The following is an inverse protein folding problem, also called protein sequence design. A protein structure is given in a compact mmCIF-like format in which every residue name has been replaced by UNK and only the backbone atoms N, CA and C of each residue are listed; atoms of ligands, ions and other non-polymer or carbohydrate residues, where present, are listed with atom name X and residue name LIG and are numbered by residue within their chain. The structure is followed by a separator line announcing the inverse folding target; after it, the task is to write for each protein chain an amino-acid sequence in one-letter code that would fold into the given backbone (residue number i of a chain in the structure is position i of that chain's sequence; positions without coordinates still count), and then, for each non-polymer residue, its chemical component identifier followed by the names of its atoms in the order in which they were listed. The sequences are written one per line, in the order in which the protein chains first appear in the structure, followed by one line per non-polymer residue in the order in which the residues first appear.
data_IF_014977512577
#
_entry.id   IF_014977512577
#
_cell.length_a   1.000
_cell.length_b   1.000
_cell.length_c   1.000
_cell.angle_alpha   90.00
_cell.angle_beta   90.00
_cell.angle_gamma   90.00
#
_symmetry.space_group_name_H-M   'P 1'
#
loop_
_entity.id
_entity.type
_entity.pdbx_description
1 polymer ?
#
# COMPACT_ATOMS: atom_id res chain seq x y z
N UNK A 1 17.25 -31.55 18.98
CA UNK A 1 16.85 -31.54 20.32
C UNK A 1 16.22 -30.32 20.68
N UNK A 2 15.33 -30.62 20.98
CA UNK A 2 14.29 -28.93 21.69
C UNK A 2 15.39 -28.37 22.46
N UNK A 3 15.43 -27.25 22.22
CA UNK A 3 16.40 -26.36 23.07
C UNK A 3 15.57 -25.86 24.19
N UNK A 4 15.65 -26.52 25.18
CA UNK A 4 15.09 -26.46 26.98
C UNK A 4 15.17 -25.08 26.71
N UNK A 5 13.86 -24.62 26.70
CA UNK A 5 13.83 -22.46 27.48
C UNK A 5 12.76 -22.33 28.01
N UNK A 6 12.48 -21.37 28.91
CA UNK A 6 11.81 -20.74 29.18
C UNK A 6 11.83 -19.10 28.66
N UNK A 7 10.56 -18.79 28.20
CA UNK A 7 10.51 -17.10 27.49
C UNK A 7 9.58 -16.85 28.16
N UNK A 8 10.21 -15.28 28.72
CA UNK A 8 9.36 -14.27 28.96
C UNK A 8 9.20 -12.77 28.38
N UNK A 9 7.88 -11.96 28.47
CA UNK A 9 7.74 -11.06 28.13
C UNK A 9 7.98 -10.05 29.11
N UNK A 10 8.63 -9.33 28.56
CA UNK A 10 9.78 -8.16 29.41
C UNK A 10 8.81 -6.39 29.47
N UNK A 11 8.85 -5.72 30.33
CA UNK A 11 8.31 -4.20 30.59
C UNK A 11 9.53 -3.57 30.06
N UNK A 12 9.40 -3.01 28.22
CA UNK A 12 10.32 -2.78 27.46
C UNK A 12 10.77 -1.07 27.86
N UNK A 13 10.00 -0.86 28.80
CA UNK A 13 10.46 1.23 29.40
C UNK A 13 11.32 1.07 30.21
N UNK A 14 11.69 -0.25 30.98
CA UNK A 14 11.98 -0.47 32.52
C UNK A 14 13.63 -0.74 31.86
N UNK A 15 13.76 -2.04 30.96
CA UNK A 15 14.45 -2.80 30.68
C UNK A 15 16.05 -1.96 30.75
N UNK A 16 16.26 -0.76 30.00
CA UNK A 16 17.73 -0.53 29.83
C UNK A 16 17.80 0.45 31.25
N UNK A 17 17.33 0.93 32.11
CA UNK A 17 17.62 1.41 33.33
C UNK A 17 18.19 0.36 33.89
N UNK A 18 17.56 -0.34 34.29
CA UNK A 18 17.51 -1.46 35.05
C UNK A 18 19.37 -2.79 34.94
N UNK A 19 18.58 -3.20 33.68
CA UNK A 19 19.74 -4.29 33.14
C UNK A 19 21.28 -3.85 33.22
N UNK A 20 21.08 -2.22 32.33
CA UNK A 20 22.68 -1.20 31.90
C UNK A 20 23.33 -1.57 33.29
N UNK A 21 22.77 -1.56 34.52
CA UNK A 21 23.30 -1.72 35.82
C UNK A 21 24.04 -2.63 36.22
N UNK A 22 23.25 -3.52 36.34
CA UNK A 22 23.27 -5.62 36.82
C UNK A 22 24.00 -6.09 35.81
N UNK A 23 24.27 -5.74 34.73
CA UNK A 23 24.52 -6.78 34.29
C UNK A 23 25.42 -6.46 32.67
N UNK A 24 26.69 -7.02 32.74
CA UNK A 24 27.53 -7.03 31.35
C UNK A 24 26.87 -7.23 30.18
N UNK A 25 26.13 -7.13 29.31
CA UNK A 25 25.41 -7.20 28.14
C UNK A 25 26.15 -6.86 26.47
N UNK A 26 26.45 -7.74 25.99
CA UNK A 26 27.12 -7.64 24.56
C UNK A 26 25.75 -7.31 23.40
N UNK A 27 25.58 -6.12 22.72
CA UNK A 27 24.69 -6.06 22.07
C UNK A 27 25.11 -6.31 20.29
N UNK A 28 23.81 -7.35 19.85
CA UNK A 28 23.76 -7.36 18.40
C UNK A 28 22.69 -7.02 17.59
N UNK A 29 22.94 -6.30 16.28
CA UNK A 29 21.79 -5.94 15.50
C UNK A 29 21.30 -6.95 14.84
N UNK A 30 20.01 -7.59 14.42
CA UNK A 30 19.47 -8.64 13.37
C UNK A 30 18.72 -7.96 12.54
N UNK A 31 18.55 -8.47 11.29
CA UNK A 31 17.51 -8.00 10.25
C UNK A 31 16.89 -9.36 9.85
N UNK A 32 15.75 -8.90 9.62
CA UNK A 32 14.91 -10.34 8.86
C UNK A 32 15.16 -10.50 7.39
N UNK A 33 15.76 -12.10 7.24
CA UNK A 33 16.12 -12.39 5.81
C UNK A 33 15.83 -13.72 5.25
N UNK A 34 14.42 -13.65 4.28
CA UNK A 34 14.43 -14.57 3.46
C UNK A 34 15.81 -15.42 2.98
N UNK A 35 16.01 -16.85 2.93
CA UNK A 35 17.17 -17.92 2.69
C UNK A 35 16.38 -19.01 2.33
N UNK A 36 16.69 -19.32 1.10
CA UNK A 36 15.88 -20.51 0.68
C UNK A 36 14.71 -20.90 1.48
N UNK A 37 13.37 -20.20 1.14
CA UNK A 37 12.08 -20.24 1.43
C UNK A 37 12.18 -20.09 3.31
N UNK A 38 13.37 -19.84 3.90
CA UNK A 38 12.71 -20.47 5.19
C UNK A 38 13.68 -18.63 5.86
N UNK A 39 12.79 -18.18 6.68
CA UNK A 39 12.70 -16.56 7.87
C UNK A 39 14.31 -17.17 8.44
N UNK A 40 15.11 -15.69 8.22
CA UNK A 40 16.33 -16.01 9.25
C UNK A 40 16.83 -14.69 10.11
N UNK A 41 17.40 -14.67 10.36
CA UNK A 41 17.65 -13.34 11.05
C UNK A 41 19.43 -13.26 10.32
N UNK A 42 20.08 -12.30 10.17
CA UNK A 42 21.57 -11.66 10.19
C UNK A 42 21.26 -10.56 10.42
N UNK A 43 23.01 -10.21 10.75
CA UNK A 43 23.27 -9.48 11.03
C UNK A 43 23.91 -7.77 9.56
N UNK A 44 23.77 -8.64 8.94
CA UNK A 44 23.83 -7.78 7.48
C UNK A 44 22.55 -7.23 7.22
N UNK A 45 22.60 -5.64 6.59
CA UNK A 45 21.04 -5.33 5.94
C UNK A 45 20.90 -5.24 4.95
N UNK A 46 22.42 -5.74 3.87
CA UNK A 46 21.91 -5.73 2.34
C UNK A 46 21.23 -6.48 1.42
N UNK A 47 21.09 -7.70 2.50
CA UNK A 47 19.79 -8.38 2.05
C UNK A 47 18.26 -9.05 2.55
N UNK A 48 18.34 -7.57 3.58
CA UNK A 48 17.19 -7.66 4.35
C UNK A 48 16.29 -7.47 4.11
N UNK A 49 14.69 -8.51 4.38
CA UNK A 49 13.33 -8.19 3.13
C UNK A 49 12.64 -6.72 3.54
N UNK A 50 12.76 -6.56 5.04
CA UNK A 50 12.47 -5.28 5.74
C UNK A 50 13.77 -4.30 6.14
N UNK A 51 13.85 -3.47 6.11
CA UNK A 51 15.14 -2.93 6.60
C UNK A 51 14.18 -1.96 8.02
N UNK A 52 13.10 -1.98 8.25
CA UNK A 52 12.83 -1.20 9.42
C UNK A 52 12.73 -2.47 11.01
N UNK A 53 12.92 -3.62 10.20
CA UNK A 53 13.17 -4.59 11.27
C UNK A 53 14.60 -4.78 12.03
N UNK A 54 14.57 -4.26 13.29
CA UNK A 54 15.55 -4.07 13.74
C UNK A 54 15.29 -5.19 15.22
N UNK A 55 15.75 -6.23 15.64
CA UNK A 55 15.77 -6.84 16.59
C UNK A 55 17.07 -6.44 17.05
N UNK A 56 17.11 -5.72 18.21
CA UNK A 56 18.30 -5.82 19.15
C UNK A 56 18.50 -7.25 20.05
N UNK A 57 19.66 -7.78 20.48
CA UNK A 57 20.04 -9.19 20.93
C UNK A 57 21.18 -8.67 22.55
N UNK A 58 20.52 -8.55 23.20
CA UNK A 58 21.72 -8.48 24.52
C UNK A 58 21.42 -9.93 25.10
N UNK A 59 22.90 -10.24 25.12
CA UNK A 59 23.49 -11.89 25.79
C UNK A 59 24.00 -11.47 27.32
N UNK A 60 23.84 -11.86 28.25
CA UNK A 60 24.32 -11.84 29.32
C UNK A 60 23.64 -13.62 30.24
N UNK A 61 24.91 -13.67 31.22
CA UNK A 61 24.25 -14.77 31.99
C UNK A 61 23.41 -14.60 33.40
N UNK A 62 22.53 -15.28 33.86
CA UNK A 62 21.93 -15.61 35.33
C UNK A 62 22.52 -16.33 36.22
N UNK A 63 23.45 -16.97 36.89
CA UNK A 63 23.80 -17.68 38.07
C UNK A 63 24.25 -18.97 37.12
N UNK A 64 25.12 -18.43 35.78
CA UNK A 64 25.94 -19.36 35.02
C UNK A 64 25.03 -19.92 33.68
N UNK A 65 23.76 -19.92 33.34
CA UNK A 65 22.62 -20.10 32.65
C UNK A 65 22.75 -19.02 31.57
N UNK A 66 22.72 -19.29 30.06
CA UNK A 66 22.83 -18.21 29.22
C UNK A 66 21.62 -17.50 28.63
N UNK A 67 21.25 -16.25 29.46
CA UNK A 67 20.15 -15.33 28.78
C UNK A 67 20.22 -14.22 28.02
N UNK A 68 19.42 -14.27 27.09
CA UNK A 68 19.04 -13.25 26.11
C UNK A 68 17.74 -12.42 26.34
N UNK A 69 18.15 -11.25 25.91
CA UNK A 69 17.16 -10.31 25.72
C UNK A 69 17.00 -10.02 24.17
N UNK A 70 15.64 -10.22 23.54
CA UNK A 70 15.45 -9.82 22.29
C UNK A 70 14.47 -8.57 22.41
N UNK A 71 14.92 -7.42 21.85
CA UNK A 71 14.21 -6.07 21.69
C UNK A 71 13.96 -5.91 20.27
N UNK A 72 12.35 -5.70 20.06
CA UNK A 72 11.79 -5.47 18.75
C UNK A 72 11.67 -4.07 18.59
N UNK A 73 12.81 -3.39 18.08
CA UNK A 73 13.04 -1.75 17.94
C UNK A 73 11.33 -1.24 17.50
N UNK A 74 11.04 -1.74 16.47
CA UNK A 74 9.35 -1.77 15.54
C UNK A 74 8.48 -1.54 16.36
N UNK A 75 8.23 -2.44 17.62
CA UNK A 75 6.84 -2.99 18.31
C UNK A 75 6.90 -2.61 19.53
N UNK A 76 8.17 -2.31 19.92
CA UNK A 76 8.37 -1.83 21.14
C UNK A 76 7.72 -3.41 22.68
N UNK A 77 8.64 -4.45 21.94
CA UNK A 77 8.24 -5.35 22.58
C UNK A 77 9.61 -6.09 22.85
N UNK A 78 9.66 -7.07 24.19
CA UNK A 78 10.83 -6.86 25.15
C UNK A 78 10.63 -8.82 25.11
N UNK A 79 11.38 -9.63 25.10
CA UNK A 79 11.60 -10.86 25.32
C UNK A 79 13.06 -11.75 26.01
N UNK A 80 12.47 -11.83 26.99
CA UNK A 80 13.50 -12.65 27.81
C UNK A 80 13.86 -14.27 27.06
N UNK A 81 15.00 -14.40 27.18
CA UNK A 81 14.78 -16.19 26.91
C UNK A 81 16.26 -16.16 28.20
N UNK A 82 15.51 -17.56 28.96
CA UNK A 82 16.87 -18.22 29.14
C UNK A 82 16.93 -19.57 28.57
N UNK A 83 17.74 -20.16 28.54
CA UNK A 83 18.29 -21.43 28.41
C UNK A 83 19.11 -22.65 29.13
N UNK A 84 18.72 -23.72 29.15
CA UNK A 84 18.85 -24.72 29.81
C UNK A 84 19.18 -26.00 29.56
N UNK A 85 20.47 -26.40 30.27
CA UNK A 85 21.53 -27.88 29.67
C UNK A 85 20.11 -29.19 29.96
N UNK A 86 19.73 -29.22 30.80
CA UNK A 86 18.54 -29.98 31.17
C UNK A 86 17.76 -29.44 32.00
N UNK A 87 16.55 -30.73 32.33
CA UNK A 87 15.19 -30.48 32.80
C UNK A 87 15.14 -30.44 34.36
N UNK A 88 16.34 -30.64 34.75
CA UNK A 88 16.60 -30.24 36.49
C UNK A 88 17.09 -29.18 36.58
N UNK A 89 17.59 -28.75 35.56
CA UNK A 89 18.16 -27.21 35.57
C UNK A 89 16.92 -26.28 35.34
N UNK A 90 15.84 -27.06 34.49
CA UNK A 90 13.94 -25.93 34.31
C UNK A 90 13.68 -26.18 35.57
N UNK A 91 13.51 -27.29 36.05
CA UNK A 91 12.44 -27.20 36.88
C UNK A 91 12.94 -26.58 38.58
N UNK A 92 14.27 -26.35 38.77
CA UNK A 92 14.60 -25.64 40.01
C UNK A 92 14.91 -24.30 39.55
N UNK A 93 14.50 -23.99 38.38
CA UNK A 93 15.02 -22.20 37.98
C UNK A 93 14.14 -21.56 38.43
N UNK A 94 14.74 -20.37 39.68
CA UNK A 94 13.97 -19.03 39.76
C UNK A 94 14.50 -17.78 39.11
N UNK A 95 13.60 -17.16 38.52
CA UNK A 95 13.90 -15.73 38.39
C UNK A 95 14.44 -14.69 39.74
N UNK A 96 15.69 -14.27 39.20
CA UNK A 96 16.21 -13.14 40.47
C UNK A 96 14.88 -11.96 40.18
N UNK A 97 14.82 -11.34 41.54
CA UNK A 97 13.94 -10.40 41.70
C UNK A 97 14.42 -9.24 40.45
N UNK A 98 15.70 -8.96 40.63
CA UNK A 98 15.60 -7.56 39.57
C UNK A 98 14.96 -7.87 38.11
N UNK A 99 14.76 -9.50 37.78
CA UNK A 99 14.33 -9.40 36.68
C UNK A 99 13.10 -9.73 36.56
N UNK A 100 12.33 -10.64 37.52
CA UNK A 100 11.36 -10.77 37.78
C UNK A 100 10.21 -9.96 38.39
N UNK A 101 10.87 -8.86 38.84
CA UNK A 101 9.76 -7.49 38.61
C UNK A 101 9.62 -6.54 37.55
N UNK A 102 10.51 -7.05 36.51
CA UNK A 102 10.21 -6.65 34.53
C UNK A 102 9.56 -7.56 34.05
N UNK A 103 8.77 -8.75 34.26
CA UNK A 103 8.37 -9.63 33.61
C UNK A 103 6.84 -9.91 33.69
N UNK A 104 6.14 -9.27 32.59
CA UNK A 104 4.82 -8.91 32.57
C UNK A 104 3.81 -10.23 31.94
N UNK A 105 4.46 -11.10 31.80
CA UNK A 105 3.87 -12.96 31.83
C UNK A 105 5.18 -13.84 31.05
N UNK A 106 4.72 -15.15 31.66
CA UNK A 106 5.40 -16.05 30.49
C UNK A 106 4.78 -16.46 29.17
N UNK A 107 5.32 -16.45 28.41
CA UNK A 107 4.81 -16.55 27.00
C UNK A 107 5.57 -17.99 26.23
N UNK A 108 6.65 -19.36 27.91
CA UNK A 108 7.38 -19.92 26.40
C UNK A 108 6.14 -20.73 25.68
N UNK A 109 5.23 -21.29 25.57
CA UNK A 109 4.39 -21.68 24.94
C UNK A 109 3.49 -21.10 23.69
N UNK A 110 3.56 -19.62 23.64
CA UNK A 110 3.30 -19.01 22.93
C UNK A 110 3.67 -18.83 21.16
N UNK A 111 2.92 -19.01 21.22
CA UNK A 111 3.99 -18.77 19.40
C UNK A 111 3.38 -17.92 18.42
N UNK A 112 2.58 -16.79 19.07
CA UNK A 112 2.40 -15.54 18.44
C UNK A 112 3.30 -14.63 18.61
N UNK A 113 4.35 -15.07 19.58
CA UNK A 113 5.79 -14.35 20.10
C UNK A 113 7.25 -15.08 19.61
N UNK A 114 6.62 -16.14 18.49
CA UNK A 114 7.48 -16.74 17.23
C UNK A 114 8.18 -15.68 17.09
N UNK A 115 9.06 -15.61 16.65
CA UNK A 115 10.00 -14.29 15.56
C UNK A 115 9.52 -14.15 14.84
N UNK A 116 9.20 -14.74 14.44
CA UNK A 116 8.81 -15.03 12.53
C UNK A 116 7.50 -14.45 12.65
N UNK A 117 6.66 -14.68 13.71
CA UNK A 117 5.29 -14.04 13.67
C UNK A 117 5.53 -12.87 14.12
N UNK A 118 6.37 -12.00 15.20
CA UNK A 118 6.65 -10.46 15.86
C UNK A 118 7.46 -10.12 14.61
N UNK A 119 8.07 -10.45 13.40
CA UNK A 119 8.89 -9.77 12.25
C UNK A 119 8.02 -9.36 11.48
N UNK A 120 6.62 -10.41 11.58
CA UNK A 120 5.46 -10.25 9.90
C UNK A 120 4.50 -9.62 10.42
N UNK A 121 4.10 -9.64 11.71
CA UNK A 121 2.77 -9.10 12.27
C UNK A 121 2.92 -8.15 13.47
N UNK A 122 3.88 -7.71 13.86
CA UNK A 122 4.15 -7.14 15.24
C UNK A 122 4.00 -7.43 16.51
N UNK A 123 3.77 -6.76 17.74
CA UNK A 123 3.26 -7.30 19.16
C UNK A 123 2.00 -7.84 19.22
N UNK A 124 2.04 -9.36 19.66
CA UNK A 124 0.98 -9.81 19.75
C UNK A 124 -0.07 -9.27 20.78
N UNK A 125 0.04 -8.06 21.83
CA UNK A 125 -0.31 -7.52 22.19
C UNK A 125 -1.14 -5.95 22.28
N UNK A 126 -0.22 -6.00 21.07
CA UNK A 126 -1.49 -4.74 20.52
C UNK A 126 -2.69 -4.35 20.03
N UNK A 127 -3.55 -3.70 20.45
CA UNK A 127 -4.79 -3.51 19.91
C UNK A 127 -4.76 -2.69 19.50
N UNK A 128 -5.54 -2.50 18.18
CA UNK A 128 -5.56 -1.59 17.20
C UNK A 128 -6.76 -0.82 17.68
N UNK A 129 -6.59 1.01 18.01
CA UNK A 129 -7.57 1.53 18.29
C UNK A 129 -8.32 1.98 16.86
N UNK A 130 -8.83 1.90 16.69
CA UNK A 130 -9.94 2.32 15.02
C UNK A 130 -10.32 3.24 15.63
N UNK A 131 -11.18 3.72 16.20
CA UNK A 131 -11.75 5.37 16.87
C UNK A 131 -10.55 5.94 16.57
N UNK A 132 -9.30 5.86 17.00
CA UNK A 132 -8.04 6.72 17.27
C UNK A 132 -7.26 7.04 15.47
N UNK A 133 -7.44 5.70 15.48
CA UNK A 133 -6.83 5.89 14.01
C UNK A 133 -7.85 6.74 12.27
N UNK A 134 -8.85 6.40 13.14
CA UNK A 134 -10.40 6.97 11.85
C UNK A 134 -9.98 8.88 12.37
N UNK A 135 -9.89 9.31 13.55
CA UNK A 135 -9.58 10.61 14.07
C UNK A 135 -8.40 11.33 13.57
N UNK A 136 -6.78 9.99 13.13
CA UNK A 136 -5.70 10.71 12.34
C UNK A 136 -5.86 10.71 10.85
N UNK A 137 -6.34 9.79 10.46
CA UNK A 137 -6.88 9.64 9.01
C UNK A 137 -7.00 10.40 8.66
N UNK A 138 -8.88 11.10 9.19
CA UNK A 138 -9.39 12.28 8.78
C UNK A 138 -8.58 13.58 8.62
N UNK A 139 -7.62 13.65 9.82
CA UNK A 139 -6.87 15.20 9.64
C UNK A 139 -5.62 15.29 8.90
N UNK A 140 -5.06 14.14 8.52
CA UNK A 140 -3.92 13.87 8.09
C UNK A 140 -3.75 14.17 6.70
N UNK A 141 -2.63 15.10 5.75
CA UNK A 141 -3.08 15.39 4.36
C UNK A 141 -2.16 14.08 3.71
N UNK A 142 -1.42 13.38 4.45
CA UNK A 142 -0.50 11.95 3.81
C UNK A 142 -0.84 11.16 5.16
N UNK A 143 -1.65 10.41 4.43
CA UNK A 143 -1.88 8.98 5.84
C UNK A 143 -1.32 8.15 5.43
N UNK A 144 -0.46 7.24 6.23
CA UNK A 144 0.24 6.16 6.39
C UNK A 144 -0.09 5.03 7.16
N UNK A 145 -0.50 3.94 6.87
CA UNK A 145 -1.25 2.74 7.49
C UNK A 145 0.00 1.85 7.83
N UNK A 146 0.37 2.28 9.44
CA UNK A 146 1.34 1.84 10.08
C UNK A 146 0.86 0.64 11.40
N UNK A 147 1.27 0.01 11.66
CA UNK A 147 1.07 -0.60 12.61
C UNK A 147 1.84 -1.32 13.76
N UNK A 148 1.98 -1.59 14.91
CA UNK A 148 2.95 -2.29 15.55
C UNK A 148 2.45 -3.86 15.97
N UNK A 149 1.38 -3.79 15.71
CA UNK A 149 0.59 -5.32 15.49
C UNK A 149 -0.40 -5.22 14.56
N UNK A 150 -0.90 -6.51 14.36
CA UNK A 150 -2.61 -7.07 13.82
C UNK A 150 -3.45 -6.07 13.70
N UNK A 151 -3.95 -5.95 12.66
CA UNK A 151 -5.03 -5.06 12.09
C UNK A 151 -5.65 -6.18 11.08
N UNK A 152 -7.17 -5.87 11.65
CA UNK A 152 -7.85 -6.14 10.74
C UNK A 152 -8.27 -5.75 9.33
N UNK A 153 -8.43 -6.40 8.27
CA UNK A 153 -8.85 -6.07 6.83
C UNK A 153 -9.81 -5.04 6.76
N UNK A 154 -11.37 -5.07 7.31
CA UNK A 154 -12.05 -4.08 7.05
C UNK A 154 -11.55 -2.51 8.01
N UNK A 155 -11.14 -2.44 9.27
CA UNK A 155 -10.47 -1.51 9.76
C UNK A 155 -9.26 -0.76 8.69
N UNK A 156 -8.44 -1.27 8.69
CA UNK A 156 -6.92 -0.99 7.69
C UNK A 156 -7.74 -1.07 6.70
N UNK A 157 -8.89 -0.94 5.54
CA UNK A 157 -9.59 -0.62 4.80
C UNK A 157 -10.32 0.65 3.99
N UNK A 158 -10.98 1.01 6.04
CA UNK A 158 -11.92 1.59 6.85
C UNK A 158 -10.69 3.04 6.26
N UNK A 159 -9.62 2.60 7.49
CA UNK A 159 -8.47 3.60 7.68
C UNK A 159 -8.31 4.29 6.35
N UNK A 160 -8.17 3.78 5.86
CA UNK A 160 -7.22 4.03 4.24
C UNK A 160 -8.86 5.11 3.13
N UNK A 161 -9.80 4.64 3.23
CA UNK A 161 -10.73 5.18 2.84
C UNK A 161 -11.30 6.03 3.00
N UNK A 162 -11.54 6.31 4.03
CA UNK A 162 -11.53 7.77 5.13
C UNK A 162 -10.66 8.78 4.76
N UNK A 163 -9.18 8.53 4.92
CA UNK A 163 -7.58 9.40 4.80
C UNK A 163 -7.43 10.11 2.91
N UNK A 164 -8.76 9.35 2.37
CA UNK A 164 -9.11 9.83 1.20
C UNK A 164 -9.93 10.94 0.28
N UNK A 165 -10.83 10.89 1.99
CA UNK A 165 -12.09 11.85 1.84
C UNK A 165 -11.46 13.32 1.47
N UNK A 166 -10.45 13.96 2.86
CA UNK A 166 -10.27 15.20 2.57
C UNK A 166 -9.15 15.56 1.52
N UNK A 167 -8.19 14.58 0.87
CA UNK A 167 -7.42 15.07 -0.55
C UNK A 167 -9.12 15.22 -1.57
N UNK A 168 -9.61 14.28 -1.56
CA UNK A 168 -10.84 14.21 -2.50
C UNK A 168 -11.85 15.56 -2.68
N UNK A 169 -12.17 16.50 -1.67
CA UNK A 169 -12.88 17.48 -1.19
C UNK A 169 -12.34 18.59 -1.98
N UNK A 170 -10.75 18.41 -1.75
CA UNK A 170 -9.78 19.47 -2.00
C UNK A 170 -9.45 19.34 -3.27
N UNK A 171 -9.36 18.35 -4.27
CA UNK A 171 -9.29 18.43 -5.53
C UNK A 171 -10.78 18.61 -6.50
N UNK A 172 -11.50 18.06 -5.64
CA UNK A 172 -13.17 18.56 -6.45
C UNK A 172 -13.28 20.18 -6.33
N UNK A 173 -13.13 20.94 -5.35
CA UNK A 173 -13.03 22.20 -5.02
C UNK A 173 -12.21 23.18 -5.85
N UNK A 174 -10.93 22.36 -5.90
CA UNK A 174 -10.49 22.68 -7.42
C UNK A 174 -10.22 22.90 -8.52
N UNK A 175 -11.17 21.89 -8.76
CA UNK A 175 -12.00 21.14 -10.17
C UNK A 175 -12.99 22.65 -10.61
N UNK A 176 -13.77 22.47 -9.51
CA UNK A 176 -14.92 23.50 -9.71
C UNK A 176 -14.30 24.99 -9.71
N UNK A 177 -13.15 25.22 -9.02
CA UNK A 177 -12.76 26.89 -9.54
C UNK A 177 -11.98 27.04 -10.48
N UNK A 178 -11.23 25.78 -11.31
CA UNK A 178 -10.31 26.00 -12.42
C UNK A 178 -10.60 25.36 -13.92
N UNK A 179 -11.41 24.08 -14.16
CA UNK A 179 -11.67 23.31 -14.69
C UNK A 179 -10.61 23.16 -15.68
N UNK A 180 -9.49 23.23 -15.62
CA UNK A 180 -8.50 22.60 -16.27
C UNK A 180 -7.63 21.42 -16.57
N UNK A 181 -7.57 21.13 -17.42
CA UNK A 181 -6.61 19.88 -17.41
C UNK A 181 -6.03 19.56 -16.42
N UNK A 182 -5.10 20.27 -15.63
CA UNK A 182 -4.47 20.19 -14.17
C UNK A 182 -5.61 19.38 -13.17
N UNK A 183 -6.43 20.45 -12.94
CA UNK A 183 -7.46 19.97 -11.70
C UNK A 183 -8.30 18.61 -12.25
N UNK A 184 -8.81 18.68 -13.04
CA UNK A 184 -9.51 17.17 -13.83
C UNK A 184 -8.40 15.87 -13.37
N UNK A 185 -7.21 16.47 -13.88
CA UNK A 185 -6.43 14.82 -13.86
C UNK A 185 -6.07 14.70 -12.34
N UNK A 186 -6.03 15.44 -11.40
CA UNK A 186 -5.81 15.90 -9.67
C UNK A 186 -6.90 15.11 -9.42
N UNK A 187 -8.09 15.53 -9.54
CA UNK A 187 -9.78 14.91 -9.27
C UNK A 187 -9.58 13.16 -9.54
N UNK A 188 -9.50 13.33 -11.25
CA UNK A 188 -9.95 11.84 -11.40
C UNK A 188 -8.64 10.72 -10.57
N UNK A 189 -7.32 11.54 -10.42
CA UNK A 189 -6.54 10.74 -9.79
C UNK A 189 -6.81 10.11 -8.09
N UNK A 190 -7.17 10.98 -7.82
CA UNK A 190 -8.06 10.25 -6.61
C UNK A 190 -9.37 9.65 -6.09
N UNK A 191 -10.29 9.66 -7.52
CA UNK A 191 -11.71 8.84 -7.53
C UNK A 191 -10.73 7.54 -7.85
N UNK A 192 -9.79 7.48 -9.19
CA UNK A 192 -9.34 6.44 -9.47
C UNK A 192 -8.63 5.63 -8.11
N UNK A 193 -8.12 6.38 -7.32
CA UNK A 193 -7.78 5.28 -5.98
C UNK A 193 -8.56 4.91 -5.04
N UNK A 194 -9.58 5.46 -4.72
CA UNK A 194 -11.25 4.97 -4.33
C UNK A 194 -11.99 3.96 -5.00
N UNK A 195 -11.87 4.34 -6.24
CA UNK A 195 -12.24 2.86 -7.09
C UNK A 195 -11.37 1.41 -6.83
N UNK A 196 -10.28 1.71 -7.14
CA UNK A 196 -9.36 0.58 -6.92
C UNK A 196 -9.54 -0.27 -5.61
N UNK A 197 -9.56 0.25 -4.62
CA UNK A 197 -9.51 0.13 -3.44
C UNK A 197 -10.86 -0.96 -3.39
N UNK A 198 -11.93 0.35 -3.78
CA UNK A 198 -13.41 -0.66 -3.37
C UNK A 198 -13.38 -1.64 -4.59
N UNK A 199 -13.01 -1.95 -5.61
CA UNK A 199 -13.00 -2.60 -6.40
C UNK A 199 -12.07 -4.23 -6.22
N UNK A 200 -10.93 -3.40 -5.17
CA UNK A 200 -9.74 -4.73 -4.65
C UNK A 200 -10.58 -5.36 -3.51
N UNK A 201 -11.30 -4.46 -2.73
CA UNK A 201 -11.67 -5.04 -1.55
C UNK A 201 -13.19 -5.60 -1.94
N UNK A 202 -13.80 -5.49 -2.43
CA UNK A 202 -15.43 -5.36 -2.76
C UNK A 202 -16.05 -6.39 -1.79
N UNK A 203 -15.41 -7.38 -1.54
CA UNK A 203 -15.96 -8.48 -1.31
C UNK A 203 -15.96 -8.79 0.88
N UNK A 204 -15.46 -7.58 1.04
CA UNK A 204 -15.46 -7.03 2.85
C UNK A 204 -16.57 -5.59 2.61
N UNK A 205 -17.10 -5.31 1.21
CA UNK A 205 -18.47 -4.36 1.95
C UNK A 205 -20.43 -5.04 1.50
N UNK A 206 -20.98 -4.69 1.94
CA UNK A 206 -22.07 -4.88 1.87
C UNK A 206 -22.19 -4.68 -0.30
N UNK A 207 -22.35 -5.69 -0.86
CA UNK A 207 -22.39 -5.48 -2.33
C UNK A 207 -23.48 -4.71 -2.75
N UNK A 208 -24.49 -4.46 -1.87
CA UNK A 208 -25.92 -3.76 -2.72
C UNK A 208 -25.10 -1.86 -2.52
N UNK A 209 -24.25 -1.88 -1.49
CA UNK A 209 -23.80 -0.20 -1.14
C UNK A 209 -22.85 0.13 -1.87
N UNK A 210 -21.72 -1.01 -2.01
CA UNK A 210 -21.09 -0.86 -2.76
C UNK A 210 -21.08 -0.55 -4.38
N UNK A 211 -21.94 -1.20 -4.85
CA UNK A 211 -22.13 -0.89 -6.21
C UNK A 211 -22.78 0.29 -6.37
N UNK A 212 -23.34 0.84 -5.95
CA UNK A 212 -24.37 2.60 -5.72
C UNK A 212 -23.06 3.15 -5.53
N UNK A 213 -22.20 2.84 -5.03
CA UNK A 213 -20.97 4.03 -4.85
C UNK A 213 -19.85 3.91 -6.27
N UNK A 214 -19.85 2.38 -6.28
CA UNK A 214 -18.73 2.13 -7.63
C UNK A 214 -19.31 2.48 -8.63
N UNK A 215 -20.67 2.43 -9.41
CA UNK A 215 -21.33 2.25 -10.19
C UNK A 215 -21.14 4.48 -10.48
N UNK A 216 -21.64 4.93 -9.43
CA UNK A 216 -21.55 6.42 -9.74
C UNK A 216 -20.37 7.32 -9.86
N UNK A 217 -19.14 6.40 -9.39
CA UNK A 217 -17.28 7.27 -9.80
C UNK A 217 -16.94 6.36 -10.50
N UNK A 218 -17.42 5.24 -11.27
CA UNK A 218 -17.04 4.59 -12.32
C UNK A 218 -17.90 5.67 -13.67
N UNK A 219 -18.77 6.42 -13.56
CA UNK A 219 -19.37 7.13 -14.57
C UNK A 219 -18.93 8.24 -14.61
N UNK A 220 -18.49 9.17 -13.14
CA UNK A 220 -17.65 10.08 -13.41
C UNK A 220 -16.90 10.36 -13.49
N UNK A 221 -15.69 9.17 -13.24
CA UNK A 221 -13.80 9.06 -14.01
C UNK A 221 -14.58 9.14 -15.35
N UNK A 222 -15.42 8.00 -15.81
CA UNK A 222 -15.42 8.00 -17.64
C UNK A 222 -15.71 9.58 -18.36
N UNK A 223 -16.87 10.31 -17.74
CA UNK A 223 -16.76 11.86 -17.99
C UNK A 223 -15.73 12.71 -18.17
N UNK A 224 -15.05 12.96 -16.77
CA UNK A 224 -13.43 13.35 -16.58
C UNK A 224 -12.46 13.01 -17.48
N UNK A 225 -12.47 11.57 -17.62
CA UNK A 225 -11.53 11.29 -18.39
C UNK A 225 -11.99 11.70 -19.94
N UNK A 226 -13.12 11.99 -20.65
CA UNK A 226 -13.39 12.38 -21.89
C UNK A 226 -13.49 13.76 -21.86
N UNK A 227 -13.94 14.85 -20.73
CA UNK A 227 -13.11 15.88 -20.27
C UNK A 227 -11.86 16.38 -20.82
N UNK A 228 -10.98 15.60 -19.87
CA UNK A 228 -9.71 15.62 -20.11
C UNK A 228 -9.28 15.25 -21.64
N UNK A 229 -9.31 14.64 -22.10
CA UNK A 229 -9.10 14.12 -23.64
C UNK A 229 -9.45 15.26 -24.26
N UNK A 230 -11.01 15.93 -24.49
CA UNK A 230 -11.38 17.08 -25.26
C UNK A 230 -10.69 18.50 -24.34
N UNK A 231 -10.43 18.85 -23.60
CA UNK A 231 -9.65 19.89 -23.27
C UNK A 231 -8.05 19.53 -23.69
N UNK A 232 -7.32 18.31 -23.43
CA UNK A 232 -5.85 18.75 -24.40
C UNK A 232 -6.02 18.77 -25.56
N UNK A 233 -7.14 18.21 -26.60
CA UNK A 233 -7.26 18.56 -28.02
C UNK A 233 -7.07 19.92 -28.00
N UNK A 234 -8.17 20.77 -27.39
CA UNK A 234 -8.76 22.06 -27.64
C UNK A 234 -7.15 22.84 -27.23
N UNK A 235 -6.75 22.37 -26.24
CA UNK A 235 -5.32 23.10 -25.91
C UNK A 235 -4.37 23.24 -26.33
N UNK A 236 -4.53 21.93 -27.43
CA UNK A 236 -3.23 21.27 -28.28
C UNK A 236 -3.77 22.16 -29.65
N UNK A 237 -5.19 22.12 -30.21
CA UNK A 237 -5.55 23.34 -31.46
C UNK A 237 -5.46 24.40 -31.21
N UNK A 238 -5.11 25.16 -29.78
CA UNK A 238 -4.92 26.21 -30.10
C UNK A 238 -3.99 26.68 -30.50
N UNK A 239 -2.59 26.01 -29.83
CA UNK A 239 -1.78 26.32 -29.20
C UNK A 239 -1.01 25.87 -31.18
N UNK A 240 -1.55 25.16 -31.65
CA UNK A 240 -0.86 25.24 -32.90
C UNK A 240 -1.87 25.93 -34.28
N UNK A 241 -2.78 26.71 -33.90
CA UNK A 241 -3.73 27.60 -34.85
C UNK A 241 -4.37 27.04 -36.03
N UNK A 242 -5.25 26.03 -35.68
CA UNK A 242 -5.24 24.64 -36.65
C UNK A 242 -7.09 25.00 -36.65
N UNK A 243 -7.69 25.22 -37.48
CA UNK A 243 -8.73 24.65 -38.26
C UNK A 243 -9.96 25.73 -37.49
N UNK A 244 -10.68 27.00 -37.72
CA UNK A 244 -11.66 27.55 -36.75
C UNK A 244 -13.17 26.01 -36.56
N UNK A 245 -13.41 25.34 -38.02
CA UNK A 245 -14.75 25.03 -37.97
C UNK A 245 -14.50 23.32 -36.81
N UNK A 246 -13.53 23.08 -37.21
CA UNK A 246 -13.45 21.49 -36.16
C UNK A 246 -13.47 21.95 -35.01
N UNK A 247 -12.90 23.31 -34.59
CA UNK A 247 -12.34 23.65 -32.82
C UNK A 247 -13.91 24.15 -32.41
N UNK A 248 -14.60 25.07 -33.22
CA UNK A 248 -16.11 24.81 -32.48
C UNK A 248 -16.69 24.26 -32.05
N UNK A 249 -16.58 23.13 -32.49
CA UNK A 249 -17.95 21.49 -32.14
C UNK A 249 -16.91 21.26 -31.50
N UNK A 250 -15.69 21.16 -31.29
CA UNK A 250 -14.97 20.57 -29.84
C UNK A 250 -15.23 20.54 -29.01
N UNK A 251 -15.23 22.35 -29.14
CA UNK A 251 -15.37 23.38 -27.91
C UNK A 251 -16.73 23.20 -27.40
N UNK A 252 -17.47 23.35 -28.44
CA UNK A 252 -19.22 22.84 -27.68
C UNK A 252 -19.26 21.15 -27.01
N UNK A 253 -18.59 20.28 -27.72
CA UNK A 253 -18.77 18.94 -27.02
C UNK A 253 -18.22 18.87 -25.36
N UNK A 254 -16.92 19.87 -25.65
CA UNK A 254 -16.25 19.94 -24.58
C UNK A 254 -17.15 20.37 -23.47
N UNK A 255 -18.05 21.87 -23.88
CA UNK A 255 -18.67 22.36 -22.64
C UNK A 255 -19.71 21.44 -22.22
N UNK A 256 -20.61 20.93 -22.85
CA UNK A 256 -21.97 20.33 -22.56
C UNK A 256 -20.64 18.79 -21.42
N UNK A 257 -19.77 18.68 -21.92
CA UNK A 257 -19.20 17.32 -20.97
C UNK A 257 -19.29 18.39 -19.37
N UNK A 258 -18.35 19.31 -19.81
CA UNK A 258 -17.97 20.39 -18.56
C UNK A 258 -19.01 20.41 -17.69
N UNK A 259 -20.50 20.52 -17.82
CA UNK A 259 -21.29 21.21 -17.22
C UNK A 259 -22.19 20.38 -16.52
N UNK A 260 -22.10 18.78 -17.51
CA UNK A 260 -22.63 17.17 -16.88
C UNK A 260 -21.21 17.01 -15.54
N UNK A 261 -20.00 17.10 -15.51
CA UNK A 261 -18.78 17.24 -14.72
C UNK A 261 -19.53 17.53 -13.46
N UNK A 262 -19.67 18.89 -13.54
CA UNK A 262 -19.94 20.06 -12.80
C UNK A 262 -21.14 19.29 -12.27
N UNK A 263 -22.03 18.92 -12.56
CA UNK A 263 -23.58 18.51 -11.84
C UNK A 263 -23.18 17.45 -11.09
N UNK A 264 -22.27 16.35 -11.96
CA UNK A 264 -21.65 15.21 -10.99
C UNK A 264 -21.45 15.37 -10.14
N UNK A 265 -20.23 16.75 -10.02
CA UNK A 265 -19.23 17.43 -8.63
C UNK A 265 -20.42 17.85 -7.53
N UNK A 266 -21.33 18.19 -7.52
CA UNK A 266 -22.35 18.50 -6.73
C UNK A 266 -23.24 17.36 -6.08
N UNK A 267 -23.05 16.39 -6.92
CA UNK A 267 -24.04 15.10 -6.81
C UNK A 267 -22.72 14.36 -5.80
N UNK A 268 -21.41 14.03 -6.51
CA UNK A 268 -20.57 13.86 -5.39
C UNK A 268 -20.23 14.57 -3.55
N UNK A 269 -20.46 15.37 -3.64
CA UNK A 269 -20.66 15.91 -2.53
C UNK A 269 -21.52 15.47 -1.48
N UNK A 270 -22.67 14.60 -1.80
CA UNK A 270 -23.71 14.30 -0.99
C UNK A 270 -23.75 12.90 -0.98
N UNK A 271 -22.96 12.04 -2.03
CA UNK A 271 -22.58 10.66 -1.75
C UNK A 271 -21.26 10.72 -0.65
N UNK A 272 -20.60 11.72 -1.07
CA UNK A 272 -19.36 11.64 0.01
C UNK A 272 -19.56 11.47 1.65
N UNK A 273 -20.89 12.13 1.80
CA UNK A 273 -21.31 12.36 3.22
C UNK A 273 -22.14 11.10 3.41
N UNK A 274 -22.86 10.32 2.79
CA UNK A 274 -23.16 9.20 2.78
C UNK A 274 -22.21 7.98 3.01
N UNK A 275 -21.28 8.06 2.25
CA UNK A 275 -19.70 7.14 2.12
C UNK A 275 -19.49 7.20 3.60
N UNK A 276 -18.94 8.54 3.79
CA UNK A 276 -18.27 8.65 5.18
C UNK A 276 -18.99 8.12 6.24
N UNK A 277 -20.78 8.40 6.31
CA UNK A 277 -21.43 7.49 7.31
C UNK A 277 -21.49 5.76 7.04
N UNK A 278 -20.94 5.31 6.24
CA UNK A 278 -20.90 4.22 5.80
C UNK A 278 -19.48 2.94 6.77
N UNK A 279 -18.35 4.39 6.01
CA UNK A 279 -17.16 3.54 6.78
C UNK A 279 -17.01 4.18 8.10
N UNK A 280 -17.55 4.30 8.89
CA UNK A 280 -17.95 4.72 10.43
C UNK A 280 -18.70 3.83 10.94
N UNK A 281 -20.06 2.96 9.97
CA UNK A 281 -20.93 2.31 10.71
C UNK A 281 -19.91 0.77 10.47
N UNK A 282 -20.06 0.01 11.65
CA UNK A 282 -19.39 -1.35 11.68
C UNK A 282 -20.42 -2.64 10.88
N UNK A 283 -21.44 -2.10 10.94
CA UNK A 283 -22.42 -3.50 10.56
C UNK A 283 -22.75 -3.45 8.99
N UNK A 284 -22.17 -2.41 7.83
CA UNK A 284 -21.74 -2.32 6.79
C UNK A 284 -20.51 -3.63 6.21
N UNK A 285 -19.26 -3.39 7.07
CA UNK A 285 -18.51 -4.25 7.25
C UNK A 285 -18.61 -5.82 8.22
N UNK A 286 -19.70 -5.73 8.81
CA UNK A 286 -19.61 -7.30 9.29
C UNK A 286 -19.80 -8.30 8.36
N UNK A 287 -21.04 -8.30 7.30
CA UNK A 287 -21.22 -9.50 6.70
C UNK A 287 -19.79 -10.55 6.37
N UNK A 288 -18.59 -10.07 6.04
CA UNK A 288 -17.89 -10.92 5.26
C UNK A 288 -16.71 -11.17 6.25
N UNK A 289 -16.34 -12.56 6.53
CA UNK A 289 -15.61 -13.27 6.83
C UNK A 289 -14.10 -12.67 6.41
N UNK A 290 -13.93 -12.12 5.28
CA UNK A 290 -12.63 -11.78 5.31
C UNK A 290 -12.25 -10.22 5.82
N UNK A 291 -12.94 -9.46 6.12
CA UNK A 291 -12.89 -8.49 6.81
C UNK A 291 -12.31 -8.44 8.20
N UNK A 292 -12.51 -9.81 8.65
CA UNK A 292 -12.18 -9.90 10.02
C UNK A 292 -10.52 -10.52 9.97
N UNK A 293 -10.45 -11.10 8.56
CA UNK A 293 -9.28 -11.59 8.94
C UNK A 293 -8.14 -10.47 8.74
N UNK A 294 -6.57 -10.94 9.28
CA UNK A 294 -5.56 -9.89 9.24
C UNK A 294 -4.72 -9.16 7.76
N UNK A 295 -4.58 -7.91 7.99
CA UNK A 295 -4.83 -7.55 6.63
C UNK A 295 -4.01 -7.56 5.65
N UNK A 296 -2.12 -7.57 6.18
CA UNK A 296 -1.49 -8.17 5.54
C UNK A 296 -1.19 -9.31 5.24
N UNK A 297 -2.14 -10.63 5.50
CA UNK A 297 -2.19 -11.32 5.06
C UNK A 297 -3.73 -11.60 4.07
N UNK A 298 -4.58 -10.61 3.80
CA UNK A 298 -5.80 -10.92 3.37
C UNK A 298 -5.25 -10.15 1.87
N UNK A 299 -3.80 -8.82 2.23
CA UNK A 299 -3.95 -8.11 0.92
C UNK A 299 -2.34 -9.29 0.09
N UNK A 300 -2.00 -10.09 0.58
CA UNK A 300 -0.33 -10.61 0.00
C UNK A 300 -1.39 -11.52 -1.48
N UNK A 301 -2.61 -12.44 -1.31
CA UNK A 301 -2.59 -12.50 -2.44
C UNK A 301 -3.78 -11.82 -3.62
N UNK A 302 -4.11 -10.68 -2.92
CA UNK A 302 -5.04 -9.59 -3.77
C UNK A 302 -3.53 -9.28 -4.90
N UNK A 303 -2.11 -8.83 -3.90
CA UNK A 303 -1.26 -8.20 -4.88
C UNK A 303 -0.94 -8.92 -5.77
N UNK A 304 -0.72 -10.33 -5.40
CA UNK A 304 -0.17 -11.39 -6.34
C UNK A 304 -0.74 -11.59 -7.32
N UNK A 305 -2.09 -12.09 -7.33
CA UNK A 305 -3.23 -11.87 -8.06
C UNK A 305 -3.43 -10.73 -9.37
N UNK A 306 -3.07 -9.63 -8.39
CA UNK A 306 -3.16 -8.19 -9.91
C UNK A 306 -1.98 -7.78 -10.20
N UNK A 307 -0.61 -8.18 -9.98
CA UNK A 307 0.67 -8.47 -10.60
C UNK A 307 0.17 -9.53 -11.24
N UNK A 308 0.03 -10.80 -11.52
CA UNK A 308 -0.07 -11.65 -12.39
C UNK A 308 -0.55 -11.15 -13.35
N UNK A 309 -2.06 -10.56 -13.63
CA UNK A 309 -2.98 -10.07 -14.52
C UNK A 309 -2.59 -9.02 -15.18
N UNK A 310 -1.53 -7.96 -14.52
CA UNK A 310 -0.95 -7.07 -15.08
C UNK A 310 0.26 -7.88 -16.00
N UNK A 311 1.19 -8.29 -15.80
CA UNK A 311 2.24 -9.10 -16.65
C UNK A 311 1.33 -9.83 -17.49
N UNK A 312 0.31 -10.21 -17.92
CA UNK A 312 -0.53 -11.25 -18.93
C UNK A 312 -0.50 -9.68 -19.98
N UNK A 313 -0.67 -8.24 -19.45
CA UNK A 313 -1.18 -7.75 -20.64
C UNK A 313 -0.32 -6.78 -20.61
N UNK A 314 1.04 -6.44 -20.01
CA UNK A 314 2.27 -5.41 -20.48
C UNK A 314 2.70 -5.46 -21.30
N UNK A 315 3.04 -6.58 -22.33
CA UNK A 315 3.41 -6.61 -23.77
C UNK A 315 2.47 -6.40 -24.61
N UNK A 316 0.81 -6.17 -24.13
CA UNK A 316 -0.58 -5.91 -24.93
C UNK A 316 0.05 -4.77 -25.78
N UNK A 317 -0.63 -4.45 -26.88
CA UNK A 317 -0.77 -3.17 -27.83
C UNK A 317 -1.60 -2.24 -27.27
N UNK A 318 -2.30 -2.57 -26.16
CA UNK A 318 -3.26 -1.87 -25.47
C UNK A 318 -2.71 -1.20 -24.62
N UNK A 319 -2.22 0.24 -25.43
CA UNK A 319 -1.40 1.03 -23.99
C UNK A 319 -2.54 1.70 -23.22
N UNK A 320 -3.76 1.94 -22.97
CA UNK A 320 -4.98 2.80 -21.99
C UNK A 320 -4.90 1.52 -21.02
N UNK A 321 -5.10 0.20 -21.64
CA UNK A 321 -5.41 -1.22 -20.33
C UNK A 321 -4.01 -1.04 -19.50
N UNK A 322 -2.86 -1.60 -20.18
CA UNK A 322 -1.74 -0.79 -19.75
C UNK A 322 -1.24 0.08 -18.06
N UNK A 323 -1.75 1.48 -18.99
CA UNK A 323 -1.60 2.64 -18.02
C UNK A 323 -2.82 2.33 -16.79
N UNK A 324 -3.91 1.95 -17.04
CA UNK A 324 -5.26 1.61 -15.76
C UNK A 324 -4.16 0.81 -14.60
N UNK A 325 -4.14 -0.04 -16.11
CA UNK A 325 -3.39 -1.75 -14.59
C UNK A 325 -2.26 -1.37 -13.85
N UNK A 326 -1.64 -0.36 -14.24
CA UNK A 326 -0.24 -0.14 -13.53
C UNK A 326 -0.57 1.07 -13.04
N UNK A 327 -1.58 1.46 -13.01
CA UNK A 327 -2.37 2.83 -11.67
C UNK A 327 -2.80 2.02 -10.76
N UNK A 328 -3.69 1.09 -10.92
CA UNK A 328 -4.07 0.73 -9.48
C UNK A 328 -2.91 -0.05 -9.07
N UNK A 329 -2.29 -1.16 -9.65
CA UNK A 329 -1.05 -1.68 -8.95
C UNK A 329 -0.29 -0.53 -8.03
N UNK A 330 -0.23 0.73 -8.29
CA UNK A 330 0.61 1.87 -7.63
C UNK A 330 0.26 2.39 -6.97
N UNK A 331 -1.42 2.22 -6.53
CA UNK A 331 -2.10 2.86 -5.84
C UNK A 331 -2.14 1.87 -4.66
N UNK A 332 -2.13 0.36 -4.97
CA UNK A 332 -2.31 -0.22 -3.89
C UNK A 332 -0.60 -0.51 -2.93
N UNK A 333 0.16 -0.31 -4.02
CA UNK A 333 1.45 -0.47 -3.67
C UNK A 333 2.10 0.56 -2.75
N UNK A 334 1.37 2.06 -2.97
CA UNK A 334 1.62 2.86 -2.56
C UNK A 334 1.24 3.33 -1.03
N UNK A 335 -0.42 2.93 -1.17
CA UNK A 335 -1.69 2.84 0.03
C UNK A 335 -0.68 1.50 1.53
N UNK A 336 -0.65 0.75 0.14
CA UNK A 336 -0.65 -0.35 1.31
C UNK A 336 1.04 -0.78 1.38
N UNK A 337 1.90 -0.53 0.69
CA UNK A 337 2.99 -1.33 0.78
C UNK A 337 3.97 -1.02 1.96
N UNK A 338 3.74 -0.18 2.60
CA UNK A 338 4.59 0.41 3.79
C UNK A 338 4.68 -0.53 4.66
N UNK A 339 3.00 -1.24 4.79
CA UNK A 339 2.38 -2.26 5.95
C UNK A 339 3.63 -3.56 5.47
N UNK A 340 4.64 -3.68 4.98
CA UNK A 340 5.44 -4.81 4.44
C UNK A 340 6.59 -3.97 4.74
N UNK A 341 6.96 -3.29 5.21
CA UNK A 341 8.02 -2.62 5.84
C UNK A 341 9.28 -2.92 4.90
N UNK A 342 8.84 -2.70 3.53
CA UNK A 342 10.06 -3.03 2.43
C UNK A 342 10.23 -1.73 2.09
N UNK A 343 11.73 -1.60 1.69
CA UNK A 343 11.81 -0.73 0.26
C UNK A 343 11.56 -0.33 -0.58
N UNK A 344 11.69 -1.86 -1.11
CA UNK A 344 11.20 -2.66 -2.35
C UNK A 344 9.81 -2.18 -3.03
N UNK A 345 8.87 -2.39 -2.06
CA UNK A 345 7.56 -2.44 -2.49
C UNK A 345 7.32 -0.36 -2.90
N UNK A 346 8.11 0.19 -2.26
CA UNK A 346 8.58 2.06 -2.67
C UNK A 346 9.08 2.40 -3.75
N UNK A 347 9.93 1.23 -3.99
CA UNK A 347 10.82 1.23 -5.53
C UNK A 347 10.15 0.50 -6.35
N UNK A 348 9.09 -0.52 -6.69
CA UNK A 348 7.98 -0.93 -7.70
C UNK A 348 7.23 0.01 -7.91
N UNK A 349 6.91 0.78 -6.64
CA UNK A 349 4.99 1.97 -6.82
C UNK A 349 6.01 2.77 -8.05
N UNK A 350 6.89 3.33 -7.91
CA UNK A 350 7.61 4.30 -8.35
C UNK A 350 7.67 3.53 -9.64
N UNK A 351 7.85 2.16 -9.93
CA UNK A 351 8.21 1.68 -11.57
C UNK A 351 7.09 1.29 -12.38
N UNK A 352 5.81 1.17 -11.52
CA UNK A 352 4.33 0.61 -12.19
C UNK A 352 3.94 2.26 -12.70
N UNK A 353 4.56 3.64 -11.39
CA UNK A 353 3.59 4.97 -12.21
C UNK A 353 4.50 5.29 -13.13
N UNK A 354 5.63 5.19 -13.37
CA UNK A 354 6.50 5.49 -14.52
C UNK A 354 6.15 4.95 -15.63
N UNK A 355 5.12 3.87 -15.65
CA UNK A 355 5.01 2.61 -16.66
C UNK A 355 3.39 3.50 -16.71
N UNK A 356 2.51 4.04 -15.96
CA UNK A 356 1.25 4.29 -16.01
C UNK A 356 1.19 5.40 -17.14
N UNK A 357 2.49 6.67 -16.78
CA UNK A 357 2.91 7.69 -17.17
C UNK A 357 3.21 7.66 -18.22
N UNK A 358 3.60 6.94 -18.58
CA UNK A 358 4.13 6.64 -20.20
C UNK A 358 3.31 6.20 -21.11
N UNK A 359 2.87 5.22 -20.90
CA UNK A 359 1.33 4.12 -21.28
C UNK A 359 0.26 5.27 -21.78
N UNK A 360 0.33 6.66 -20.96
CA UNK A 360 -0.61 7.61 -21.01
C UNK A 360 -0.35 8.61 -21.77
N UNK A 361 1.13 8.86 -22.07
CA UNK A 361 1.83 9.41 -23.35
C UNK A 361 1.62 9.00 -24.57
N UNK A 362 1.78 7.51 -24.60
CA UNK A 362 1.43 7.18 -25.68
C UNK A 362 0.02 7.52 -26.12
N UNK A 363 -0.99 6.95 -25.21
CA UNK A 363 -2.35 7.24 -25.64
C UNK A 363 -2.64 8.65 -26.16
N UNK A 364 -2.37 9.74 -25.46
CA UNK A 364 -2.25 11.34 -26.12
C UNK A 364 -1.74 11.50 -27.45
N UNK A 365 -0.66 10.64 -27.59
CA UNK A 365 0.08 11.22 -28.83
C UNK A 365 -1.00 10.51 -30.21
N UNK A 366 -1.73 9.00 -29.68
CA UNK A 366 -2.43 8.34 -30.16
C UNK A 366 -4.08 9.05 -30.78
N UNK A 367 -4.42 9.67 -30.16
CA UNK A 367 -5.58 10.69 -29.91
C UNK A 367 -5.27 11.47 -30.93
N UNK A 368 -4.46 12.55 -30.56
CA UNK A 368 -3.78 13.51 -32.15
C UNK A 368 -3.78 13.10 -32.98
N UNK A 369 -3.01 12.28 -33.35
CA UNK A 369 -2.99 11.45 -34.24
C UNK A 369 -4.09 10.49 -35.19
N UNK A 370 -5.47 10.30 -34.18
CA UNK A 370 -6.24 10.25 -34.71
C UNK A 370 -7.21 11.44 -35.01
N UNK A 371 -7.41 12.72 -34.42
CA UNK A 371 -7.79 13.94 -34.60
C UNK A 371 -7.59 14.53 -35.66
N UNK A 372 -5.82 14.59 -36.19
CA UNK A 372 -5.82 14.87 -37.61
C UNK A 372 -5.59 13.75 -38.92
N UNK A 373 -6.06 13.22 -39.14
CA UNK A 373 -6.49 11.70 -40.04
C UNK A 373 -7.45 12.91 -40.81
N UNK A 374 -6.33 12.88 -41.87
CA UNK A 374 -7.43 13.90 -43.62
C UNK A 374 -6.95 15.39 -43.17
N UNK A 375 -6.02 16.04 -42.49
CA UNK A 375 -5.64 17.50 -42.97
C UNK A 375 -4.05 16.75 -43.65
N UNK A 376 -4.01 18.38 -44.15
CA UNK A 376 -2.73 18.38 -45.12
C UNK A 376 -1.37 18.68 -43.99
N UNK A 377 -0.77 17.55 -43.33
CA UNK A 377 -0.07 18.31 -41.96
C UNK A 377 0.87 16.72 -41.87
N UNK A 378 1.38 16.37 -42.77
CA UNK A 378 2.64 15.21 -43.09
C UNK A 378 3.73 15.06 -42.53
N UNK A 379 4.39 16.01 -42.31
CA UNK A 379 5.45 16.57 -41.10
C UNK A 379 5.01 16.19 -39.78
N UNK A 380 3.70 16.96 -38.87
CA UNK A 380 3.62 16.90 -37.96
C UNK A 380 2.76 15.53 -37.89
N UNK A 381 2.46 14.46 -39.01
CA UNK A 381 1.84 13.14 -38.60
C UNK A 381 3.25 12.42 -38.37
N UNK A 382 4.60 12.11 -39.37
CA UNK A 382 5.72 12.14 -39.01
C UNK A 382 5.93 12.06 -37.52
N UNK A 383 6.30 12.95 -37.30
CA UNK A 383 6.76 13.73 -35.64
C UNK A 383 5.57 12.70 -34.26
N UNK A 384 4.04 12.98 -34.94
CA UNK A 384 3.55 12.17 -33.87
C UNK A 384 4.08 10.52 -33.96
N UNK A 385 4.13 10.08 -35.01
CA UNK A 385 4.57 8.60 -35.15
C UNK A 385 6.16 8.62 -34.89
N UNK A 386 6.73 9.39 -35.10
CA UNK A 386 7.89 9.28 -34.14
C UNK A 386 8.12 8.91 -32.82
N UNK A 387 7.41 9.94 -32.01
CA UNK A 387 6.91 10.21 -30.46
C UNK A 387 6.70 9.31 -29.86
N UNK A 388 5.57 8.37 -30.73
CA UNK A 388 4.91 7.23 -30.77
C UNK A 388 6.03 5.87 -30.30
N UNK A 389 6.84 5.98 -31.26
CA UNK A 389 7.54 5.14 -31.57
C UNK A 389 8.32 4.82 -30.33
N UNK A 390 8.73 6.22 -29.95
CA UNK A 390 10.08 6.13 -29.16
C UNK A 390 9.35 6.15 -27.25
N UNK A 391 8.40 6.75 -27.14
CA UNK A 391 7.63 6.44 -26.65
C UNK A 391 7.12 4.63 -26.17
N UNK A 392 7.19 4.65 -27.19
CA UNK A 392 6.95 2.47 -27.00
C UNK A 392 8.02 2.15 -26.58
N UNK A 393 9.46 2.14 -27.29
CA UNK A 393 10.74 2.01 -27.11
C UNK A 393 11.06 2.08 -25.30
N UNK A 394 10.68 3.55 -24.89
CA UNK A 394 10.49 3.83 -23.59
C UNK A 394 10.05 2.82 -22.72
N UNK A 395 9.00 2.41 -23.13
CA UNK A 395 7.76 1.87 -22.34
C UNK A 395 8.67 0.31 -22.12
N UNK A 396 8.97 -0.13 -23.08
CA UNK A 396 9.24 -1.61 -23.21
C UNK A 396 10.61 -1.83 -22.07
N UNK A 397 11.57 -0.93 -21.96
CA UNK A 397 12.93 -0.63 -21.16
C UNK A 397 12.33 -0.94 -19.73
N UNK A 398 11.12 -0.10 -19.48
CA UNK A 398 10.48 0.45 -18.22
C UNK A 398 9.89 -1.07 -17.91
N UNK A 399 9.26 -1.58 -18.94
CA UNK A 399 8.29 -3.21 -18.32
C UNK A 399 9.35 -4.08 -18.20
N UNK A 400 10.02 -4.27 -18.81
CA UNK A 400 12.07 -5.31 -18.33
C UNK A 400 12.28 -5.08 -17.06
N UNK A 401 11.97 -3.85 -16.94
CA UNK A 401 13.03 -2.88 -15.66
C UNK A 401 11.93 -3.30 -14.44
N UNK A 402 10.76 -3.57 -14.62
CA UNK A 402 9.67 -4.11 -13.83
C UNK A 402 9.90 -5.38 -13.11
N UNK A 403 9.66 -6.13 -14.97
CA UNK A 403 9.66 -7.42 -14.64
C UNK A 403 10.98 -8.42 -13.39
N UNK A 404 12.31 -7.77 -13.71
CA UNK A 404 13.30 -7.55 -12.28
C UNK A 404 12.82 -7.76 -11.17
N UNK A 405 11.77 -6.53 -11.15
CA UNK A 405 11.68 -6.41 -9.70
C UNK A 405 10.45 -7.33 -9.08
N UNK A 406 9.72 -7.54 -9.93
CA UNK A 406 8.30 -8.35 -9.46
C UNK A 406 8.81 -10.08 -8.76
N UNK A 407 9.63 -10.46 -9.04
CA UNK A 407 10.18 -11.87 -8.53
C UNK A 407 10.54 -11.40 -6.67
N UNK A 408 10.95 -10.21 -6.48
CA UNK A 408 11.43 -9.78 -5.08
C UNK A 408 10.06 -9.09 -4.17
N UNK A 409 8.79 -9.03 -4.97
CA UNK A 409 7.94 -8.77 -4.33
C UNK A 409 6.98 -9.83 -4.35
N UNK A 410 6.70 -10.90 -4.97
CA UNK A 410 6.38 -11.73 -4.50
C UNK A 410 6.98 -12.72 -3.84
N UNK A 411 7.99 -13.05 -3.53
CA UNK A 411 8.62 -13.30 -2.39
C UNK A 411 7.94 -13.09 -1.15
N UNK A 412 8.08 -11.54 -1.03
CA UNK A 412 7.61 -11.25 0.22
C UNK A 412 6.41 -11.20 0.58
N UNK A 413 5.52 -11.51 -1.02
CA UNK A 413 3.86 -11.64 -0.63
C UNK A 413 3.75 -12.86 -0.43
N UNK A 414 4.24 -14.24 -0.78
CA UNK A 414 4.18 -15.64 -0.42
C UNK A 414 4.72 -15.76 1.16
N UNK A 415 5.13 -14.92 1.84
CA UNK A 415 5.76 -15.39 3.16
C UNK A 415 4.27 -15.01 4.07
N UNK A 416 3.59 -13.93 3.76
CA UNK A 416 2.48 -13.84 4.19
C UNK A 416 0.94 -14.55 3.86
N UNK A 417 0.76 -15.03 2.73
CA UNK A 417 -0.14 -16.03 2.29
C UNK A 417 -0.18 -17.32 2.58
N UNK A 418 1.38 -17.46 2.65
CA UNK A 418 1.45 -18.68 3.45
C UNK A 418 1.57 -19.07 4.99
N UNK A 419 1.64 -17.68 5.77
CA UNK A 419 1.29 -17.61 7.04
C UNK A 419 -0.18 -16.80 7.51
N UNK A 420 -1.09 -16.80 6.72
CA UNK A 420 -2.17 -15.91 7.20
C UNK A 420 -3.03 -16.92 8.40
N UNK A 421 -3.38 -15.93 9.47
CA UNK A 421 -3.83 -16.25 10.06
C UNK A 421 -5.57 -16.19 10.04
#
# INVERSE_FOLDING_TARGET
MTDLKLRFLLNSQEIFSKLAKNFICEKTKYYLRLKNNALSLSNNDKNAICNALLQSKFTFRLANLPCVILLYDFCDLAILEVLFNDADELKNFKLPSVIDNLVLENITNNDSYALNNVALFGNPRFKFNYQNALKYAQNLANFSLQSPGLISAYDGIRCVLISLIKPLKATLNKFLAHKNTKSINELNFILMQNIAIMQSFGAIFDEKILNVFLSFLNNYTTNLNELAKKNYLCEYLQVQNIGVQSFAILERERSVLEDDCIAKSHELENILKEWVFVLHDDEFFYSSPLGKNELKSTLAPLFSRKINMFLTQIYSLNYESIGIKANELFVLASLFGSLYQSQKFAKFAKKLNNISINSNQIVKYKILNKAFNGAQMDDFKKQLSQNIAQSVKKLDKKNQKLYKKVDEIKEILKIYEEKGF
#
